data_IF_519724289192
#
_entry.id   IF_519724289192
#
_cell.length_a   1.000
_cell.length_b   1.000
_cell.length_c   1.000
_cell.angle_alpha   90.00
_cell.angle_beta   90.00
_cell.angle_gamma   90.00
#
_symmetry.space_group_name_H-M   'P 1'
#
loop_
_entity.id
_entity.type
_entity.pdbx_description
1 polymer ?
#
# COMPACT_ATOMS: atom_id res chain seq x y z
N UNK A 1 14.41 -14.98 30.42
CA UNK A 1 12.95 -14.81 29.35
C UNK A 1 13.62 -13.29 28.66
N UNK A 2 13.96 -13.74 27.40
CA UNK A 2 14.39 -12.43 27.23
C UNK A 2 13.22 -10.78 26.83
N UNK A 3 12.96 -9.88 27.83
CA UNK A 3 12.09 -8.92 26.95
C UNK A 3 11.97 -8.53 25.46
N UNK A 4 10.50 -9.15 25.16
CA UNK A 4 10.18 -8.61 23.91
C UNK A 4 9.81 -7.25 24.05
N UNK A 5 10.99 -6.21 23.41
CA UNK A 5 10.53 -5.07 23.55
C UNK A 5 9.23 -4.42 22.39
N UNK A 6 8.14 -4.63 22.40
CA UNK A 6 6.97 -4.33 21.45
C UNK A 6 7.52 -2.44 21.38
N UNK A 7 8.15 -2.98 20.51
CA UNK A 7 8.63 -1.14 19.72
C UNK A 7 7.49 -1.16 19.01
N UNK A 8 6.99 0.08 19.58
CA UNK A 8 5.62 0.42 18.60
C UNK A 8 5.97 0.97 17.96
N UNK A 9 4.96 0.82 16.09
CA UNK A 9 5.16 1.27 15.08
C UNK A 9 5.63 2.70 15.05
N UNK A 10 6.75 3.02 14.79
CA UNK A 10 7.49 4.47 14.31
C UNK A 10 6.40 5.38 12.68
N UNK A 11 5.79 6.04 13.45
CA UNK A 11 5.03 6.93 12.52
C UNK A 11 5.51 8.20 12.56
N UNK A 12 5.92 9.08 11.24
CA UNK A 12 5.67 10.13 11.45
C UNK A 12 5.59 10.72 10.55
N UNK A 13 4.57 11.83 11.07
CA UNK A 13 3.97 12.56 10.26
C UNK A 13 4.17 14.30 9.99
N UNK A 14 4.00 14.45 8.73
CA UNK A 14 4.56 15.83 8.29
C UNK A 14 3.39 16.80 7.77
N UNK A 15 2.53 17.24 9.47
CA UNK A 15 1.69 18.23 9.07
C UNK A 15 1.57 19.08 8.06
N UNK A 16 2.60 19.62 7.72
CA UNK A 16 2.60 21.03 6.56
C UNK A 16 2.14 20.04 5.01
N UNK A 17 1.80 18.93 4.65
CA UNK A 17 1.65 18.09 3.44
C UNK A 17 0.23 17.08 3.84
N UNK A 18 -0.32 17.19 5.16
CA UNK A 18 -0.86 15.96 6.22
C UNK A 18 -0.84 14.89 5.20
N UNK A 19 0.60 14.49 5.46
CA UNK A 19 1.43 13.12 5.09
C UNK A 19 1.83 12.22 6.37
N UNK A 20 1.08 10.84 7.07
CA UNK A 20 1.75 10.16 7.60
C UNK A 20 2.44 8.66 6.67
N UNK A 21 3.78 8.77 7.60
CA UNK A 21 4.61 7.87 7.13
C UNK A 21 5.11 6.72 7.80
N UNK A 22 4.92 5.64 8.00
CA UNK A 22 4.90 4.11 8.38
C UNK A 22 6.67 3.95 7.77
N UNK A 23 6.86 3.88 9.05
CA UNK A 23 8.33 3.58 9.17
C UNK A 23 8.52 1.84 9.51
N UNK A 24 8.42 1.20 8.78
CA UNK A 24 8.32 -0.55 9.20
C UNK A 24 9.58 -1.12 9.43
N UNK A 25 10.20 -0.86 10.48
CA UNK A 25 11.17 -2.21 11.00
C UNK A 25 11.13 -3.55 10.47
N UNK A 26 12.06 -4.22 9.02
CA UNK A 26 11.83 -5.46 9.12
C UNK A 26 11.42 -6.54 10.51
N UNK A 27 11.90 -6.26 11.75
CA UNK A 27 12.13 -6.76 12.49
C UNK A 27 10.23 -7.25 13.35
N UNK A 28 9.98 -5.87 12.88
CA UNK A 28 8.21 -5.60 13.49
C UNK A 28 6.88 -6.57 12.39
N UNK A 29 7.46 -7.01 11.64
CA UNK A 29 6.51 -7.45 10.10
C UNK A 29 7.26 -8.41 9.67
N UNK A 30 6.75 -9.66 10.89
CA UNK A 30 7.29 -10.94 10.55
C UNK A 30 6.61 -11.97 10.14
N UNK A 31 5.04 -11.46 9.69
CA UNK A 31 3.75 -12.09 8.68
C UNK A 31 3.06 -11.11 8.04
N UNK A 32 2.24 -11.71 7.19
CA UNK A 32 1.15 -10.74 6.98
C UNK A 32 -0.46 -10.38 8.01
N UNK A 33 -0.47 -11.70 8.68
CA UNK A 33 -1.28 -10.88 10.09
C UNK A 33 -0.83 -10.05 11.17
N UNK A 34 0.75 -10.03 10.79
CA UNK A 34 1.42 -8.45 11.87
C UNK A 34 1.61 -7.49 10.88
N UNK A 35 1.83 -7.36 9.40
CA UNK A 35 1.39 -6.38 8.50
C UNK A 35 -0.14 -5.76 8.72
N UNK A 36 -1.19 -6.70 8.49
CA UNK A 36 -2.38 -6.09 8.88
C UNK A 36 -2.47 -5.02 9.94
N UNK A 37 -2.41 -6.01 11.17
CA UNK A 37 -2.21 -5.25 12.51
C UNK A 37 -1.51 -3.78 12.36
N UNK A 38 -0.39 -3.71 11.59
CA UNK A 38 0.18 -2.50 11.78
C UNK A 38 -0.59 -1.47 10.64
N UNK A 39 -1.07 -2.36 9.74
CA UNK A 39 -2.20 -0.85 8.67
C UNK A 39 -3.02 -0.20 9.94
N UNK A 40 -3.68 -1.41 10.45
CA UNK A 40 -5.01 -0.84 10.77
C UNK A 40 -4.43 0.09 12.07
N UNK A 41 -3.69 -0.02 12.43
CA UNK A 41 -2.90 0.62 13.64
C UNK A 41 -2.56 2.04 13.13
N UNK A 42 -1.76 2.11 12.09
CA UNK A 42 -1.72 3.17 11.08
C UNK A 42 -2.90 4.00 10.69
N UNK A 43 -3.95 3.45 10.06
CA UNK A 43 -4.98 4.13 9.54
C UNK A 43 -6.19 4.52 10.77
N UNK A 44 -5.71 3.95 12.41
CA UNK A 44 -6.33 4.71 13.84
C UNK A 44 -5.46 5.74 14.14
N UNK A 45 -4.05 6.22 13.49
CA UNK A 45 -3.51 7.55 14.22
C UNK A 45 -3.16 8.13 12.71
N UNK A 46 -3.55 7.67 11.54
CA UNK A 46 -4.10 8.76 10.44
C UNK A 46 -5.48 10.10 10.64
N UNK A 47 -6.72 9.17 10.90
CA UNK A 47 -7.82 9.36 11.44
C UNK A 47 -7.34 10.37 12.62
N UNK A 48 -6.61 9.95 13.36
CA UNK A 48 -6.32 10.75 14.62
C UNK A 48 -5.86 12.18 14.38
N UNK A 49 -4.91 12.16 13.77
CA UNK A 49 -4.00 13.08 12.91
C UNK A 49 -4.58 14.28 12.03
N UNK A 50 -5.86 13.33 11.14
CA UNK A 50 -6.45 14.17 10.00
C UNK A 50 -5.44 13.87 9.01
N UNK A 51 -4.82 12.81 8.56
CA UNK A 51 -3.69 13.01 7.32
C UNK A 51 -4.77 12.79 6.23
N UNK A 52 -4.49 13.29 5.46
CA UNK A 52 -4.74 13.29 4.21
C UNK A 52 -3.91 12.27 2.70
N UNK A 53 -2.59 11.93 3.30
CA UNK A 53 -2.23 11.31 2.55
C UNK A 53 -1.00 10.29 3.39
N UNK A 54 -0.40 8.71 3.00
CA UNK A 54 -0.29 7.79 3.32
C UNK A 54 0.91 7.14 2.71
N UNK A 55 2.08 7.00 3.01
CA UNK A 55 3.36 6.36 3.14
C UNK A 55 3.70 5.20 3.48
N UNK A 56 3.55 4.42 2.94
CA UNK A 56 3.74 2.77 3.79
C UNK A 56 5.14 2.16 3.18
N UNK A 57 5.62 1.86 4.21
CA UNK A 57 6.68 0.69 3.79
C UNK A 57 6.47 -0.44 4.01
N UNK A 58 6.50 -1.13 3.13
CA UNK A 58 6.56 -2.34 2.77
C UNK A 58 7.66 -3.50 2.88
N UNK A 59 7.72 -4.58 2.99
CA UNK A 59 8.77 -6.09 3.20
C UNK A 59 8.08 -6.22 1.54
N UNK A 60 9.10 -7.08 0.73
CA UNK A 60 8.95 -7.97 -0.35
C UNK A 60 7.84 -8.94 -0.26
N UNK A 61 8.18 -9.49 0.75
CA UNK A 61 7.23 -10.25 1.62
C UNK A 61 5.77 -10.11 1.84
N UNK A 62 5.75 -8.95 1.88
CA UNK A 62 3.87 -8.50 2.45
C UNK A 62 3.19 -8.56 0.89
N UNK A 63 3.99 -8.50 -0.53
CA UNK A 63 3.66 -8.48 -2.19
C UNK A 63 3.09 -9.99 -2.26
N UNK A 64 4.40 -11.22 -1.74
CA UNK A 64 3.78 -12.70 -1.94
C UNK A 64 2.48 -12.69 -0.94
N UNK A 65 1.66 -11.63 -0.30
CA UNK A 65 0.41 -12.08 -0.20
C UNK A 65 -0.69 -12.41 -1.02
N UNK A 66 -1.14 -13.76 -0.97
CA UNK A 66 -2.10 -14.16 -1.73
C UNK A 66 -3.31 -13.30 -2.42
N UNK A 67 -3.62 -13.80 -3.18
CA UNK A 67 -4.75 -12.96 -3.87
C UNK A 67 -6.16 -12.85 -3.18
N UNK A 68 -6.19 -13.37 -2.10
CA UNK A 68 -7.27 -13.01 -1.45
C UNK A 68 -7.04 -12.24 -0.32
N UNK A 69 -5.85 -11.29 -0.04
CA UNK A 69 -5.48 -10.49 0.84
C UNK A 69 -5.80 -9.18 -0.06
N UNK A 70 -5.19 -8.68 -1.26
CA UNK A 70 -5.41 -8.10 -2.24
C UNK A 70 -7.41 -7.96 -2.27
N UNK A 71 -7.73 -8.90 -2.20
CA UNK A 71 -9.50 -8.64 -2.64
C UNK A 71 -10.40 -8.33 -0.96
N UNK A 72 -9.55 -8.16 0.29
CA UNK A 72 -9.72 -8.10 1.46
C UNK A 72 -8.93 -6.20 1.27
N UNK A 73 -7.95 -5.92 1.10
CA UNK A 73 -7.48 -4.75 1.19
C UNK A 73 -7.80 -3.95 0.41
N UNK A 74 -8.58 -3.97 -0.71
CA UNK A 74 -9.49 -3.45 -2.15
C UNK A 74 -11.27 -3.62 -1.59
N UNK A 75 -11.64 -4.29 -1.39
CA UNK A 75 -12.90 -4.43 -0.37
C UNK A 75 -13.02 -3.55 1.14
N UNK A 76 -12.28 -4.20 1.43
CA UNK A 76 -12.70 -3.14 3.39
C UNK A 76 -11.75 -1.90 3.63
N UNK A 77 -10.36 -2.22 3.34
CA UNK A 77 -9.37 -1.87 3.94
C UNK A 77 -9.11 0.49 2.83
N UNK A 78 -9.63 -0.02 1.50
CA UNK A 78 -9.97 1.05 0.79
C UNK A 78 -10.73 1.89 0.67
N UNK A 79 -11.78 1.70 1.06
CA UNK A 79 -13.30 2.59 1.41
C UNK A 79 -13.16 2.73 2.85
N UNK A 80 -12.25 2.11 3.90
CA UNK A 80 -12.12 3.40 4.99
C UNK A 80 -11.31 3.69 4.95
N UNK A 81 -10.42 3.61 4.17
CA UNK A 81 -9.42 5.17 3.82
C UNK A 81 -9.88 6.07 3.14
N UNK A 82 -10.74 6.37 2.55
CA UNK A 82 -11.49 7.14 1.60
C UNK A 82 -12.67 7.83 2.74
N UNK A 83 -12.88 6.86 2.91
CA UNK A 83 -14.03 7.37 4.12
C UNK A 83 -13.52 8.32 5.52
N UNK A 84 -12.56 8.18 6.09
CA UNK A 84 -11.44 8.87 7.15
C UNK A 84 -10.68 9.98 6.96
N UNK A 85 -11.26 10.30 5.09
CA UNK A 85 -10.06 11.57 4.32
C UNK A 85 -9.04 11.26 4.06
N UNK A 86 -8.53 10.18 3.42
CA UNK A 86 -7.21 9.56 2.83
C UNK A 86 -7.72 9.66 1.27
N UNK A 87 -6.60 10.63 0.56
CA UNK A 87 -7.03 10.37 -0.94
C UNK A 87 -5.97 10.23 -1.58
N UNK A 88 -4.47 9.41 -0.99
CA UNK A 88 -3.61 9.16 -1.61
C UNK A 88 -2.72 8.34 -0.91
N UNK A 89 -2.29 7.19 -1.06
CA UNK A 89 -1.40 6.18 -0.78
C UNK A 89 -0.27 5.35 -1.19
N UNK A 90 0.75 5.38 -1.00
CA UNK A 90 1.96 5.38 -1.83
C UNK A 90 2.77 4.03 -0.77
N UNK A 91 2.69 2.94 -1.79
CA UNK A 91 3.40 1.82 -0.98
C UNK A 91 4.79 1.92 -1.41
N UNK A 92 6.02 1.72 -0.74
CA UNK A 92 7.11 1.95 -1.16
C UNK A 92 7.60 0.49 -0.76
N UNK A 93 8.22 -0.44 -1.38
CA UNK A 93 9.00 -1.83 -1.03
C UNK A 93 10.13 -1.79 -1.46
N UNK A 94 11.15 -2.93 -1.15
CA UNK A 94 12.04 -3.28 -1.79
C UNK A 94 12.18 -3.99 -3.22
N UNK A 95 11.43 -4.76 -3.69
CA UNK A 95 11.46 -5.00 -5.00
C UNK A 95 10.00 -5.59 -5.30
N UNK A 96 9.60 -5.58 -6.29
CA UNK A 96 8.70 -6.01 -7.30
C UNK A 96 8.67 -7.47 -7.45
N UNK A 97 7.58 -8.21 -7.61
CA UNK A 97 7.30 -9.65 -8.16
C UNK A 97 7.92 -9.26 -10.11
N UNK A 98 8.51 -10.16 -10.74
CA UNK A 98 9.12 -9.88 -12.10
C UNK A 98 8.16 -9.30 -12.82
N UNK A 99 7.00 -9.65 -13.00
CA UNK A 99 5.69 -9.91 -13.37
C UNK A 99 5.26 -8.83 -13.03
N UNK A 100 5.79 -7.71 -12.70
CA UNK A 100 5.45 -6.29 -11.65
C UNK A 100 6.50 -5.47 -11.90
N UNK A 101 7.31 -5.58 -12.15
CA UNK A 101 8.80 -4.84 -12.43
C UNK A 101 8.25 -3.66 -13.41
N UNK A 102 7.28 -3.55 -14.27
CA UNK A 102 7.57 -3.10 -15.24
C UNK A 102 6.20 -1.37 -14.38
N UNK A 103 5.62 -2.16 -13.39
CA UNK A 103 4.41 -1.69 -13.65
C UNK A 103 4.95 -0.41 -11.74
N UNK A 104 4.71 0.68 -12.26
CA UNK A 104 4.36 1.54 -11.57
C UNK A 104 2.64 1.87 -11.41
N UNK A 105 2.41 1.31 -10.30
CA UNK A 105 0.34 0.70 -10.34
C UNK A 105 -0.29 1.57 -9.72
N UNK A 106 -0.69 2.72 -10.46
CA UNK A 106 -1.82 3.56 -9.71
C UNK A 106 -3.02 2.87 -9.90
N UNK A 107 -3.91 2.12 -8.55
CA UNK A 107 -5.22 1.77 -8.48
C UNK A 107 -5.99 2.26 -7.68
N UNK A 108 -7.54 2.30 -8.00
CA UNK A 108 -8.24 2.78 -7.34
C UNK A 108 -8.95 4.40 -7.96
N UNK A 109 -10.41 4.79 -7.67
CA UNK A 109 -10.33 6.49 -7.86
C UNK A 109 -10.01 7.17 -6.70
N UNK A 110 -10.79 6.37 -5.40
CA UNK A 110 -10.67 6.77 -4.13
C UNK A 110 -10.18 5.88 -2.71
N UNK A 111 -9.18 6.13 -2.25
CA UNK A 111 -7.66 6.64 -2.48
C UNK A 111 -6.55 5.95 -3.90
N UNK A 112 -6.17 7.05 -4.45
CA UNK A 112 -5.10 7.25 -5.32
C UNK A 112 -4.28 6.11 -4.69
N UNK A 113 -4.23 5.04 -5.67
CA UNK A 113 -2.71 4.28 -4.81
C UNK A 113 -1.67 4.10 -6.08
N UNK A 114 -0.71 4.20 -5.20
CA UNK A 114 0.53 3.73 -5.94
C UNK A 114 1.58 3.29 -5.78
N UNK A 115 2.58 2.69 -5.96
CA UNK A 115 2.90 1.58 -5.65
C UNK A 115 4.78 1.43 -6.15
N UNK A 116 5.53 1.74 -5.48
CA UNK A 116 6.92 2.13 -5.63
C UNK A 116 8.04 1.21 -5.37
N UNK A 117 9.36 1.10 -6.09
CA UNK A 117 10.27 0.46 -5.60
C UNK A 117 11.61 1.56 -4.87
N UNK A 118 10.85 2.84 -4.99
CA UNK A 118 12.06 3.75 -4.38
C UNK A 118 11.57 4.71 -3.55
N UNK A 119 12.09 5.15 -2.55
CA UNK A 119 11.70 6.37 -1.32
C UNK A 119 11.27 7.35 -2.12
N UNK A 120 12.32 8.20 -2.92
CA UNK A 120 12.51 9.49 -3.69
C UNK A 120 11.45 9.62 -4.68
N UNK A 121 10.69 7.89 -5.03
CA UNK A 121 9.31 8.29 -6.20
C UNK A 121 8.70 8.26 -4.81
N UNK A 122 8.49 7.43 -4.19
CA UNK A 122 7.00 7.56 -3.67
C UNK A 122 6.91 8.66 -2.61
N UNK A 123 7.99 9.52 -2.24
CA UNK A 123 7.63 10.85 -1.64
C UNK A 123 7.22 12.03 -2.55
N UNK A 124 8.16 12.14 -3.99
CA UNK A 124 7.59 12.76 -5.30
C UNK A 124 6.23 12.48 -6.03
N UNK A 125 5.90 11.51 -5.88
CA UNK A 125 4.56 11.08 -6.13
C UNK A 125 3.29 11.60 -5.08
N UNK A 126 3.47 11.45 -3.92
CA UNK A 126 2.63 11.00 -3.07
C UNK A 126 2.41 13.39 -3.01
N UNK A 127 3.76 14.03 -2.68
CA UNK A 127 3.89 15.19 -2.92
C UNK A 127 3.32 15.46 -4.26
N UNK A 128 2.59 15.34 -5.04
CA UNK A 128 2.16 15.57 -6.54
C UNK A 128 3.11 16.50 -7.57
N UNK A 129 4.66 15.88 -6.87
CA UNK A 129 5.29 16.67 -7.86
C UNK A 129 5.49 15.68 -9.44
N UNK A 130 5.50 14.32 -8.96
CA UNK A 130 5.85 13.71 -10.72
C UNK A 130 3.97 14.03 -11.13
N UNK A 131 4.35 14.43 -12.96
CA UNK A 131 3.04 14.44 -13.10
C UNK A 131 2.34 13.23 -13.58
N UNK A 132 1.00 13.18 -13.70
CA UNK A 132 -0.41 12.39 -13.83
C UNK A 132 -0.09 11.75 -14.86
N UNK A 133 0.62 12.12 -15.96
CA UNK A 133 0.77 11.59 -17.45
C UNK A 133 1.63 10.28 -17.38
N UNK A 134 2.98 10.78 -16.53
CA UNK A 134 3.57 9.60 -16.88
C UNK A 134 3.42 8.13 -16.14
N UNK A 135 2.36 7.66 -15.37
CA UNK A 135 1.77 6.38 -14.72
C UNK A 135 0.37 6.20 -15.22
N UNK A 136 -0.03 5.73 -15.81
CA UNK A 136 -1.26 5.05 -16.11
C UNK A 136 -0.88 3.41 -16.66
N UNK A 137 -1.47 2.67 -16.11
CA UNK A 137 -2.14 1.36 -16.62
C UNK A 137 -3.57 0.53 -16.61
N UNK A 138 -3.90 0.95 -17.52
CA UNK A 138 -5.75 -0.19 -17.63
C UNK A 138 -5.21 -1.57 -17.91
N UNK A 139 -6.42 -1.80 -16.85
CA UNK A 139 -6.00 -3.29 -16.57
C UNK A 139 -7.33 -3.72 -17.86
N UNK A 140 -6.86 -4.13 -19.08
CA UNK A 140 -8.00 -4.99 -19.77
C UNK A 140 -8.43 -6.23 -18.80
N UNK A 141 -9.61 -6.25 -18.98
CA UNK A 141 -10.31 -7.12 -17.69
C UNK A 141 -10.94 -8.48 -19.18
N UNK A 142 -9.99 -8.20 -20.11
CA UNK A 142 -10.17 -9.58 -20.89
C UNK A 142 -9.83 -10.81 -20.91
N UNK A 143 -8.74 -10.90 -19.78
CA UNK A 143 -8.11 -12.32 -19.52
C UNK A 143 -9.26 -13.28 -18.27
N UNK A 144 -10.31 -12.80 -17.96
CA UNK A 144 -11.29 -13.35 -17.22
C UNK A 144 -12.12 -14.63 -18.43
N UNK A 145 -12.10 -14.58 -19.59
CA UNK A 145 -12.83 -15.56 -20.39
C UNK A 145 -11.51 -16.91 -20.82
N UNK A 146 -10.51 -16.12 -20.58
CA UNK A 146 -9.41 -17.42 -20.90
C UNK A 146 -9.22 -18.65 -19.76
N UNK A 147 -9.90 -18.84 -18.94
CA UNK A 147 -10.07 -19.69 -17.39
C UNK A 147 -11.36 -20.40 -17.07
N UNK A 148 -12.10 -19.96 -18.66
CA UNK A 148 -13.48 -20.76 -18.41
C UNK A 148 -12.86 -22.20 -19.49
N UNK A 149 -12.05 -22.29 -20.57
CA UNK A 149 -11.95 -23.43 -21.53
C UNK A 149 -11.39 -24.14 -21.26
N UNK A 150 -10.56 -24.60 -20.09
CA UNK A 150 -9.43 -25.45 -19.47
C UNK A 150 -9.89 -26.24 -18.75
N UNK A 151 -11.60 -26.21 -18.16
CA UNK A 151 -11.93 -27.35 -17.13
C UNK A 151 -13.08 -28.37 -18.06
N UNK A 152 -13.14 -28.37 -19.15
CA UNK A 152 -14.14 -29.40 -19.98
C UNK A 152 -12.96 -30.28 -21.10
N UNK A 153 -12.41 -30.86 -20.73
CA UNK A 153 -11.64 -32.15 -20.98
C UNK A 153 -11.58 -33.46 -20.26
#
# INVERSE_FOLDING_TARGET
MKKINSTKPQFEFLADYGILINHVNGRDVISPSSYILNLISFLDEAERLKATRLLVMAPAEVYHMDFKMHDWVSRYLFPQMHHIGIRKIAFCVKSLPENMNEHKATFGQHPEIGVFTSMPEAKAWILDVLDRSAITLTFDLSESDALKNNLAS
#
